data_IF_349586086351
#
_entry.id   IF_349586086351
#
_cell.length_a   1.000
_cell.length_b   1.000
_cell.length_c   1.000
_cell.angle_alpha   90.00
_cell.angle_beta   90.00
_cell.angle_gamma   90.00
#
_symmetry.space_group_name_H-M   'P 1'
#
loop_
_entity.id
_entity.type
_entity.pdbx_description
1 polymer ?
#
# COMPACT_ATOMS: atom_id res chain seq x y z
N UNK A 1 8.66 -6.16 -40.61
CA UNK A 1 9.15 -7.00 -39.25
C UNK A 1 9.66 -5.78 -38.42
N UNK A 2 8.91 -5.71 -37.65
CA UNK A 2 9.61 -4.64 -36.48
C UNK A 2 10.51 -5.17 -34.57
N UNK A 3 11.60 -5.25 -34.85
CA UNK A 3 11.84 -6.07 -34.03
C UNK A 3 12.18 -4.55 -32.73
N UNK A 4 11.20 -5.07 -31.68
CA UNK A 4 11.19 -4.23 -30.84
C UNK A 4 12.32 -4.38 -29.75
N UNK A 5 13.66 -3.31 -30.35
CA UNK A 5 14.82 -3.72 -28.96
C UNK A 5 14.53 -3.36 -27.97
N UNK A 6 14.88 -4.99 -27.73
CA UNK A 6 14.97 -4.51 -25.74
C UNK A 6 15.80 -3.45 -24.74
N UNK A 7 14.79 -2.91 -23.79
CA UNK A 7 14.89 -1.84 -23.55
C UNK A 7 15.96 -2.30 -22.21
N UNK A 8 17.48 -2.09 -22.21
CA UNK A 8 18.26 -2.65 -21.44
C UNK A 8 18.03 -1.58 -20.20
N UNK A 9 17.20 -1.93 -19.19
CA UNK A 9 16.83 -1.08 -17.95
C UNK A 9 15.09 -1.05 -17.94
N UNK A 10 14.51 -2.22 -18.13
CA UNK A 10 13.48 -2.22 -18.23
C UNK A 10 12.80 -2.50 -16.46
N UNK A 11 11.62 -1.86 -15.89
CA UNK A 11 11.36 -2.70 -14.89
C UNK A 11 10.18 -4.39 -15.01
N UNK A 12 11.08 -5.28 -13.98
CA UNK A 12 9.80 -6.40 -14.38
C UNK A 12 9.12 -6.55 -13.14
N UNK A 13 8.15 -7.35 -13.23
CA UNK A 13 7.29 -7.56 -12.10
C UNK A 13 7.30 -8.47 -12.26
N UNK A 14 8.09 -9.81 -11.08
CA UNK A 14 7.97 -11.39 -10.75
C UNK A 14 7.07 -11.17 -9.47
N UNK A 15 6.78 -12.87 -9.02
CA UNK A 15 6.09 -13.75 -8.55
C UNK A 15 4.84 -13.23 -8.02
N UNK A 16 3.70 -13.71 -9.25
CA UNK A 16 2.43 -13.82 -9.39
C UNK A 16 1.53 -14.44 -8.35
N UNK A 17 2.36 -15.17 -7.32
CA UNK A 17 1.75 -16.49 -6.66
C UNK A 17 0.11 -16.09 -5.98
N UNK A 18 0.19 -14.43 -5.71
CA UNK A 18 -0.77 -13.58 -4.79
C UNK A 18 -1.38 -12.68 -5.59
N UNK A 19 -1.49 -13.23 -6.97
CA UNK A 19 -2.33 -12.34 -7.92
C UNK A 19 -3.57 -12.35 -7.58
N UNK A 20 -3.99 -11.51 -7.76
CA UNK A 20 -5.90 -11.90 -7.64
C UNK A 20 -6.45 -10.54 -7.63
N UNK A 21 -7.92 -10.40 -7.21
CA UNK A 21 -8.85 -9.24 -7.92
C UNK A 21 -8.80 -8.35 -6.40
N UNK A 22 -8.49 -6.94 -6.80
CA UNK A 22 -8.78 -6.11 -5.42
C UNK A 22 -8.23 -4.44 -5.56
N UNK A 23 -8.85 -3.66 -4.88
CA UNK A 23 -8.29 -2.29 -5.02
C UNK A 23 -7.10 -2.12 -5.36
N UNK A 24 -6.84 -1.28 -6.56
CA UNK A 24 -5.41 -1.54 -6.99
C UNK A 24 -4.28 -0.51 -6.49
N UNK A 25 -4.52 -0.07 -5.56
CA UNK A 25 -3.48 0.86 -4.53
C UNK A 25 -3.13 -0.11 -3.65
N UNK A 26 -3.42 -1.07 -3.23
CA UNK A 26 -3.30 -2.27 -2.35
C UNK A 26 -1.72 -2.61 -2.46
N UNK A 27 -1.65 -2.71 -3.96
CA UNK A 27 -0.06 -3.09 -4.32
C UNK A 27 1.20 -1.98 -4.33
N UNK A 28 0.31 -0.91 -4.62
CA UNK A 28 1.50 0.70 -4.57
C UNK A 28 1.34 0.60 -2.86
N UNK A 29 0.72 0.11 -1.77
CA UNK A 29 0.69 0.64 -0.25
C UNK A 29 1.71 -0.49 -0.06
N UNK A 30 1.66 -2.27 -0.75
CA UNK A 30 2.78 -2.88 -0.32
C UNK A 30 4.27 -2.70 -0.86
N UNK A 31 4.71 -1.72 -2.35
CA UNK A 31 5.77 -0.94 -2.41
C UNK A 31 6.17 -0.57 -1.17
N UNK A 32 5.57 0.67 -1.06
CA UNK A 32 6.18 1.74 0.18
C UNK A 32 6.08 1.66 1.34
N UNK A 33 4.96 0.24 1.76
CA UNK A 33 5.44 -0.12 2.91
C UNK A 33 6.50 -1.12 3.67
N UNK A 34 7.32 -1.66 2.36
CA UNK A 34 8.13 -2.98 2.14
C UNK A 34 9.78 -2.26 2.12
N UNK A 35 9.88 -1.39 1.20
CA UNK A 35 10.79 -1.16 0.45
C UNK A 35 11.25 0.73 -0.19
N UNK A 36 10.53 1.63 0.24
CA UNK A 36 10.80 2.81 -0.15
C UNK A 36 11.34 3.87 0.66
N UNK A 37 10.63 3.87 1.52
CA UNK A 37 10.80 4.98 2.80
C UNK A 37 11.00 4.03 4.54
N UNK A 38 12.56 4.61 5.04
CA UNK A 38 12.92 4.32 6.30
C UNK A 38 11.56 5.07 7.20
N UNK A 39 11.34 3.96 8.39
CA UNK A 39 10.20 4.34 9.43
C UNK A 39 10.94 6.04 10.25
N UNK A 40 10.33 7.08 10.57
CA UNK A 40 10.77 8.20 10.86
C UNK A 40 11.55 9.26 9.92
N UNK A 41 11.61 8.55 8.77
CA UNK A 41 11.87 9.81 7.79
C UNK A 41 11.22 11.03 7.95
N UNK A 42 11.69 12.11 8.07
CA UNK A 42 10.88 13.70 7.94
C UNK A 42 9.93 13.51 6.64
N UNK A 43 8.72 14.27 6.83
CA UNK A 43 7.83 14.19 5.08
C UNK A 43 7.28 12.69 4.46
N UNK A 44 7.80 11.72 5.26
CA UNK A 44 6.94 10.58 5.04
C UNK A 44 5.55 10.21 4.29
N UNK A 45 4.46 11.61 5.12
CA UNK A 45 3.18 11.10 5.30
C UNK A 45 3.12 11.89 3.96
N UNK A 46 3.88 12.85 3.45
CA UNK A 46 3.34 13.82 2.33
C UNK A 46 4.17 12.92 1.01
N UNK A 47 5.24 12.27 0.98
CA UNK A 47 5.71 11.74 0.46
C UNK A 47 4.32 10.24 -0.48
N UNK A 48 4.00 9.93 1.06
CA UNK A 48 3.08 8.78 0.61
C UNK A 48 1.75 9.49 -0.19
N UNK A 49 0.95 10.71 0.26
CA UNK A 49 0.37 11.20 -0.68
C UNK A 49 0.72 11.83 -1.77
N UNK A 50 1.76 12.16 -2.37
CA UNK A 50 2.87 12.45 -3.67
C UNK A 50 2.38 11.01 -4.61
N UNK A 51 2.83 10.50 -3.74
CA UNK A 51 3.05 8.88 -4.50
C UNK A 51 1.45 8.20 -4.82
N UNK A 52 0.70 8.03 -3.78
CA UNK A 52 -1.10 8.16 -4.44
C UNK A 52 -1.26 9.17 -5.10
N UNK A 53 -1.29 10.03 -5.48
CA UNK A 53 -1.71 11.25 -6.31
C UNK A 53 -0.91 11.40 -7.60
N UNK A 54 0.39 10.62 -7.43
CA UNK A 54 1.20 10.27 -8.94
C UNK A 54 0.26 9.05 -9.75
N UNK A 55 0.21 7.87 -8.79
CA UNK A 55 -0.55 6.45 -9.16
C UNK A 55 -2.01 6.59 -9.41
N UNK A 56 -2.83 7.40 -8.66
CA UNK A 56 -4.04 7.81 -9.46
C UNK A 56 -4.08 8.74 -10.74
N UNK A 57 -3.23 10.07 -11.07
CA UNK A 57 -3.52 10.71 -11.76
C UNK A 57 -3.30 9.49 -13.24
N UNK A 58 -2.00 8.50 -13.56
CA UNK A 58 -1.62 7.97 -14.44
C UNK A 58 -3.54 6.46 -13.83
N UNK A 59 -3.84 6.39 -13.11
CA UNK A 59 -4.98 5.26 -13.16
C UNK A 59 -6.08 6.30 -14.30
N UNK A 60 -6.36 7.64 -14.34
CA UNK A 60 -7.28 8.42 -14.63
C UNK A 60 -6.55 8.84 -16.18
N UNK A 61 -5.53 9.06 -16.39
CA UNK A 61 -4.68 9.21 -17.50
C UNK A 61 -4.93 7.56 -18.39
N UNK A 62 -5.12 6.54 -17.93
CA UNK A 62 -5.37 5.34 -18.73
C UNK A 62 -6.72 5.13 -18.70
N UNK A 63 -7.80 5.84 -18.15
CA UNK A 63 -9.37 5.80 -18.64
C UNK A 63 -10.00 5.24 -17.22
N UNK A 64 -9.65 5.36 -15.67
CA UNK A 64 -10.42 5.19 -14.59
C UNK A 64 -11.07 6.87 -14.57
N UNK A 65 -12.78 6.55 -14.58
CA UNK A 65 -13.19 7.01 -14.10
C UNK A 65 -13.25 8.12 -13.16
N UNK A 66 -12.61 9.39 -13.32
CA UNK A 66 -12.18 10.53 -12.00
C UNK A 66 -13.39 10.51 -10.94
N UNK A 67 -14.87 10.56 -11.69
CA UNK A 67 -16.14 11.15 -11.15
C UNK A 67 -16.38 9.24 -9.84
N UNK A 68 -16.07 8.31 -10.37
CA UNK A 68 -16.46 6.79 -9.92
C UNK A 68 -15.55 6.11 -8.73
N UNK A 69 -14.34 6.86 -8.98
CA UNK A 69 -12.83 6.68 -8.34
C UNK A 69 -11.99 7.74 -8.08
N UNK A 70 -12.57 9.14 -7.21
CA UNK A 70 -11.78 9.82 -7.01
C UNK A 70 -10.33 9.74 -5.83
N UNK A 71 -10.16 10.73 -5.49
CA UNK A 71 -8.41 10.64 -5.31
C UNK A 71 -8.92 10.27 -3.77
N UNK A 72 -9.74 10.70 -3.37
CA UNK A 72 -9.79 10.33 -1.73
C UNK A 72 -10.12 9.03 -1.30
N UNK A 73 -11.00 8.03 -2.63
CA UNK A 73 -11.18 6.86 -2.47
C UNK A 73 -10.17 5.95 -2.71
N UNK A 74 -9.43 6.37 -3.76
CA UNK A 74 -7.83 6.04 -4.09
C UNK A 74 -6.85 5.88 -2.81
N UNK A 75 -6.66 7.19 -1.85
CA UNK A 75 -5.84 7.00 -0.56
C UNK A 75 -6.77 6.65 0.30
N UNK A 76 -7.85 6.38 0.74
CA UNK A 76 -8.40 5.58 1.59
C UNK A 76 -7.85 4.08 1.04
N UNK A 77 -8.05 3.43 -0.03
CA UNK A 77 -7.38 2.01 -0.50
C UNK A 77 -6.17 2.07 -0.17
N UNK A 78 -5.23 2.66 -0.79
CA UNK A 78 -3.76 2.82 -0.26
C UNK A 78 -3.84 2.20 1.15
N UNK A 79 -3.87 3.28 1.79
CA UNK A 79 -4.14 3.24 3.36
C UNK A 79 -4.91 1.72 3.89
N UNK A 80 -5.31 1.30 3.46
CA UNK A 80 -6.07 0.03 3.60
C UNK A 80 -5.10 -1.24 3.08
N UNK A 81 -4.07 -0.82 2.40
CA UNK A 81 -3.17 -1.86 1.85
C UNK A 81 -2.15 -1.69 2.66
N UNK A 82 -1.98 -0.57 3.61
CA UNK A 82 -1.27 -0.76 4.82
C UNK A 82 -1.30 -1.83 5.89
N UNK A 83 -2.90 -1.61 6.39
CA UNK A 83 -3.34 -2.40 6.96
C UNK A 83 -3.17 -3.91 6.78
N UNK A 84 -3.92 -4.72 5.32
CA UNK A 84 -3.82 -5.17 4.73
C UNK A 84 -2.15 -6.24 4.54
N UNK A 85 -1.30 -5.44 4.44
CA UNK A 85 0.01 -5.74 4.40
C UNK A 85 0.89 -5.99 6.12
N UNK A 86 -0.23 -5.43 6.82
CA UNK A 86 0.64 -6.02 8.60
C UNK A 86 -0.44 -7.26 8.70
N UNK A 87 -1.45 -7.64 8.30
CA UNK A 87 -2.14 -8.82 8.16
C UNK A 87 -1.66 -9.78 8.01
N UNK A 88 -1.06 -9.79 6.25
CA UNK A 88 0.01 -10.83 5.24
C UNK A 88 1.48 -10.89 6.37
N UNK A 89 2.22 -10.32 6.98
CA UNK A 89 3.33 -10.02 6.86
C UNK A 89 3.21 -10.65 8.60
N UNK A 90 2.49 -10.50 9.48
CA UNK A 90 1.95 -10.78 10.79
C UNK A 90 2.18 -12.39 10.80
N UNK A 91 1.27 -13.13 9.54
CA UNK A 91 1.41 -14.41 10.03
C UNK A 91 2.83 -15.31 9.95
N UNK A 92 3.80 -14.66 9.42
CA UNK A 92 5.10 -14.74 9.46
C UNK A 92 5.62 -15.20 10.73
N UNK A 93 5.25 -14.49 12.26
CA UNK A 93 5.29 -14.54 13.46
C UNK A 93 4.62 -16.49 14.33
N UNK A 94 3.83 -16.53 13.53
CA UNK A 94 3.21 -17.78 14.12
C UNK A 94 4.35 -19.05 13.92
N UNK A 95 5.22 -19.72 13.25
CA UNK A 95 5.96 -20.95 12.88
C UNK A 95 7.23 -20.53 13.92
N UNK A 96 7.49 -20.59 15.41
CA UNK A 96 8.55 -20.38 16.50
C UNK A 96 9.27 -19.23 16.24
N UNK A 97 10.12 -19.24 17.20
CA UNK A 97 10.88 -17.80 16.66
C UNK A 97 10.86 -17.15 15.53
N UNK A 98 11.23 -15.84 14.98
CA UNK A 98 10.57 -15.21 14.08
C UNK A 98 12.45 -14.81 14.30
N UNK A 99 12.90 -15.14 12.66
CA UNK A 99 14.28 -14.32 12.69
C UNK A 99 14.55 -12.76 12.35
N UNK A 100 15.71 -12.40 12.90
CA UNK A 100 16.37 -11.35 12.91
C UNK A 100 15.80 -10.48 11.40
N UNK A 101 15.11 -11.14 10.21
CA UNK A 101 15.20 -10.59 9.66
C UNK A 101 13.76 -10.43 9.20
N UNK A 102 13.05 -11.01 9.96
CA UNK A 102 11.30 -11.48 9.79
C UNK A 102 11.25 -9.97 10.74
N UNK A 103 11.65 -10.19 12.01
CA UNK A 103 11.28 -8.99 12.97
C UNK A 103 11.33 -7.65 12.48
N UNK A 104 12.64 -7.64 11.58
CA UNK A 104 12.64 -6.20 10.85
C UNK A 104 11.51 -5.85 9.99
N UNK A 105 11.63 -6.87 9.36
CA UNK A 105 10.32 -6.74 8.48
C UNK A 105 9.21 -6.66 8.71
N UNK A 106 8.73 -7.52 9.61
CA UNK A 106 7.43 -7.04 10.42
C UNK A 106 7.40 -5.78 11.06
N UNK A 107 8.59 -5.21 11.81
CA UNK A 107 8.49 -4.13 12.21
C UNK A 107 8.46 -2.57 11.61
N UNK A 108 9.42 -2.72 10.12
CA UNK A 108 8.92 -1.72 9.21
C UNK A 108 7.57 -1.81 8.47
N UNK A 109 7.09 -2.77 8.16
CA UNK A 109 5.60 -2.75 7.82
C UNK A 109 4.49 -2.26 8.71
N UNK A 110 4.51 -2.37 10.47
CA UNK A 110 3.91 -2.19 11.31
C UNK A 110 3.90 -0.68 11.22
N UNK A 111 5.29 -0.44 11.58
CA UNK A 111 5.34 1.29 11.64
C UNK A 111 5.08 2.04 10.70
N UNK A 112 4.93 1.63 9.23
CA UNK A 112 4.41 2.14 8.20
C UNK A 112 2.95 2.37 8.45
N UNK A 113 2.13 1.12 8.85
CA UNK A 113 0.92 1.11 9.49
C UNK A 113 0.24 1.85 10.08
N UNK A 114 1.17 2.32 11.08
CA UNK A 114 0.78 3.50 12.38
C UNK A 114 0.77 4.68 12.12
N UNK A 115 1.82 4.84 11.56
CA UNK A 115 2.30 6.29 10.48
C UNK A 115 1.10 6.48 9.96
N UNK A 116 0.69 5.75 8.73
CA UNK A 116 -0.59 6.11 8.15
C UNK A 116 -2.00 6.10 8.77
N UNK A 117 -1.98 5.81 10.55
CA UNK A 117 -2.81 5.64 10.82
C UNK A 117 -4.42 4.35 10.46
N UNK A 118 -3.59 3.56 9.32
CA UNK A 118 -4.17 2.20 8.60
C UNK A 118 -5.07 1.71 9.28
N UNK A 119 -5.14 1.97 10.35
CA UNK A 119 -6.43 0.79 10.98
C UNK A 119 -7.64 1.35 11.51
N UNK A 120 -7.47 3.02 11.15
CA UNK A 120 -8.62 3.80 11.01
C UNK A 120 -9.94 3.62 10.24
N UNK A 121 -9.28 3.16 9.17
CA UNK A 121 -9.99 3.16 7.86
C UNK A 121 -11.22 2.26 8.13
N UNK A 122 -10.57 1.19 8.27
CA UNK A 122 -12.55 0.14 8.55
C UNK A 122 -12.57 0.18 9.81
N UNK A 123 -12.43 0.84 10.80
CA UNK A 123 -13.06 1.19 12.32
C UNK A 123 -14.10 2.62 11.79
N UNK A 124 -13.68 3.45 11.00
CA UNK A 124 -14.92 4.26 10.17
C UNK A 124 -15.70 3.87 9.27
N UNK A 125 -15.28 2.71 8.51
CA UNK A 125 -16.34 2.43 7.94
C UNK A 125 -17.36 1.18 8.13
N UNK A 126 -16.74 0.53 9.36
CA UNK A 126 -17.64 -0.78 10.19
C UNK A 126 -18.09 -0.45 11.52
N UNK A 127 -17.28 0.35 11.72
CA UNK A 127 -17.90 0.31 13.46
C UNK A 127 -18.12 2.20 14.09
N UNK A 128 -18.31 3.33 12.68
CA UNK A 128 -18.48 4.84 12.69
C UNK A 128 -17.20 5.26 13.07
N UNK A 129 -17.75 6.84 13.62
CA UNK A 129 -16.32 7.35 13.96
C UNK A 129 -17.20 7.48 15.60
N UNK A 130 -16.35 7.27 16.77
CA UNK A 130 -16.29 7.33 18.29
C UNK A 130 -16.98 8.97 18.37
N UNK A 131 -18.23 8.86 18.55
CA UNK A 131 -19.00 10.06 19.08
C UNK A 131 -19.51 10.88 17.98
N UNK A 132 -19.93 10.38 17.25
CA UNK A 132 -20.97 11.10 16.10
C UNK A 132 -21.89 10.02 15.88
N UNK A 133 -22.85 10.41 16.95
CA UNK A 133 -24.24 9.82 17.34
C UNK A 133 -24.34 8.22 17.87
N UNK A 134 -24.84 8.27 18.87
CA UNK A 134 -25.57 7.42 19.63
C UNK A 134 -26.46 8.47 20.27
#
# INVERSE_FOLDING_TARGET
SSVRRGVPGGVVFLDWQMAGQGVGAIDLAWFSASSFLEPGEPLRWEENRRLCVAYWRSLVEGGVDAVRYPLEAAWRDYTLGFLWGFLVVTQLTKFGEPSEVVKAFCARVTHAMVELDAHKVPCQRLVGEPGVDA
#
